data_IF_434913157212
#
_entry.id   IF_434913157212
#
_cell.length_a   1.000
_cell.length_b   1.000
_cell.length_c   1.000
_cell.angle_alpha   90.00
_cell.angle_beta   90.00
_cell.angle_gamma   90.00
#
_symmetry.space_group_name_H-M   'P 1'
#
loop_
_entity.id
_entity.type
_entity.pdbx_description
1 polymer ?
#
# COMPACT_ATOMS: atom_id res chain seq x y z
N UNK A 1 -0.67 5.35 36.30
CA UNK A 1 -2.13 5.51 36.30
C UNK A 1 -2.76 5.64 34.77
N UNK A 2 -2.96 5.22 34.12
CA UNK A 2 -2.89 5.05 32.60
C UNK A 2 -4.88 5.16 32.44
N UNK A 3 -5.08 6.43 32.29
CA UNK A 3 -6.30 6.49 31.78
C UNK A 3 -6.71 6.09 30.35
N UNK A 4 -7.74 5.12 30.08
CA UNK A 4 -7.87 4.55 28.62
C UNK A 4 -9.26 5.28 27.92
N UNK A 5 -9.35 6.14 27.68
CA UNK A 5 -10.45 6.69 26.73
C UNK A 5 -9.88 6.04 25.36
N UNK A 6 -11.19 4.78 24.89
CA UNK A 6 -11.85 4.21 24.08
C UNK A 6 -12.34 3.35 23.68
N UNK A 7 -13.36 3.55 23.93
CA UNK A 7 -14.44 1.58 23.58
C UNK A 7 -14.22 1.63 22.63
N UNK A 8 -13.30 -0.19 22.85
CA UNK A 8 -13.02 -0.75 21.70
C UNK A 8 -14.35 -0.84 21.05
N UNK A 9 -14.79 -0.71 19.58
CA UNK A 9 -15.99 -1.27 18.57
C UNK A 9 -15.98 -2.40 18.59
N UNK A 10 -17.17 -3.33 19.12
CA UNK A 10 -17.28 -4.95 19.32
C UNK A 10 -17.07 -5.36 17.66
N UNK A 11 -16.91 -4.87 16.50
CA UNK A 11 -16.43 -5.30 15.55
C UNK A 11 -15.00 -5.57 15.26
N UNK A 12 -14.01 -4.94 15.70
CA UNK A 12 -12.83 -5.01 15.78
C UNK A 12 -12.18 -6.28 16.74
N UNK A 13 -12.80 -6.04 17.61
CA UNK A 13 -12.62 -7.71 18.37
C UNK A 13 -12.94 -8.71 17.58
N UNK A 14 -14.17 -8.84 16.81
CA UNK A 14 -14.54 -10.13 16.47
C UNK A 14 -13.98 -10.56 15.27
N UNK A 15 -13.79 -9.51 14.00
CA UNK A 15 -12.33 -9.67 13.18
C UNK A 15 -11.20 -10.25 13.30
N UNK A 16 -10.47 -9.76 14.43
CA UNK A 16 -9.55 -10.74 15.32
C UNK A 16 -9.77 -11.56 15.87
N UNK A 17 -10.97 -12.37 16.51
CA UNK A 17 -11.07 -13.50 16.37
C UNK A 17 -11.30 -14.54 15.31
N UNK A 18 -12.10 -14.18 14.52
CA UNK A 18 -12.52 -14.77 13.44
C UNK A 18 -11.16 -14.86 12.26
N UNK A 19 -9.84 -14.37 12.01
CA UNK A 19 -8.81 -14.64 11.64
C UNK A 19 -7.89 -14.84 12.11
N UNK A 20 -8.09 -15.85 13.59
CA UNK A 20 -7.09 -16.31 14.54
C UNK A 20 -6.15 -15.07 14.44
N UNK A 21 -6.19 -13.57 14.79
CA UNK A 21 -5.17 -13.01 14.94
C UNK A 21 -4.89 -12.05 16.25
N UNK A 22 -5.55 -12.75 17.18
CA UNK A 22 -5.46 -12.61 18.47
C UNK A 22 -4.24 -12.25 19.33
N UNK A 23 -4.06 -11.00 19.54
CA UNK A 23 -2.73 -11.28 20.09
C UNK A 23 -1.47 -10.52 19.25
N UNK A 24 -1.86 -10.61 18.06
CA UNK A 24 -0.71 -10.19 17.27
C UNK A 24 -0.88 -8.21 17.02
N UNK A 25 -2.43 -7.79 16.97
CA UNK A 25 -2.19 -6.52 16.85
C UNK A 25 -1.87 -5.71 18.46
N UNK A 26 -1.51 -4.48 18.45
CA UNK A 26 -1.82 -3.86 19.77
C UNK A 26 -3.30 -3.73 20.04
N UNK A 27 -3.46 -3.54 21.56
CA UNK A 27 -4.95 -3.55 21.95
C UNK A 27 -6.00 -2.50 21.60
N UNK A 28 -5.12 -1.46 21.20
CA UNK A 28 -5.72 -0.62 20.57
C UNK A 28 -6.66 -0.47 19.00
N UNK A 29 -7.50 -0.15 19.10
CA UNK A 29 -8.17 0.20 17.96
C UNK A 29 -7.80 1.36 17.26
N UNK A 30 -7.23 1.82 15.99
CA UNK A 30 -7.27 3.16 15.47
C UNK A 30 -8.23 3.34 14.64
N UNK A 31 -9.02 4.73 14.68
CA UNK A 31 -9.88 4.75 13.30
C UNK A 31 -9.33 5.13 11.97
N UNK A 32 -9.94 5.19 11.40
CA UNK A 32 -9.52 5.71 9.70
C UNK A 32 -8.92 6.73 9.85
N UNK A 33 -9.47 7.93 10.69
CA UNK A 33 -9.18 9.18 11.03
C UNK A 33 -7.46 9.15 11.18
N UNK A 34 -7.91 8.31 12.53
CA UNK A 34 -6.75 8.53 13.34
C UNK A 34 -5.14 7.53 12.57
N UNK A 35 -5.48 6.67 11.62
CA UNK A 35 -4.37 6.09 10.65
C UNK A 35 -3.73 6.65 9.76
N UNK A 36 -4.95 7.93 8.99
CA UNK A 36 -4.40 8.22 8.02
C UNK A 36 -3.22 9.77 8.47
N UNK A 37 -3.60 10.47 9.67
CA UNK A 37 -2.73 11.39 10.21
C UNK A 37 -1.41 10.64 10.82
N UNK A 38 -1.38 9.72 11.12
CA UNK A 38 -0.39 8.49 11.06
C UNK A 38 0.86 8.43 10.42
N UNK A 39 -0.14 8.05 8.79
CA UNK A 39 0.86 7.81 7.46
C UNK A 39 1.40 9.11 7.28
N UNK A 40 0.74 10.32 7.19
CA UNK A 40 1.06 11.61 6.93
C UNK A 40 1.78 12.60 7.45
N UNK A 41 1.76 12.05 9.35
CA UNK A 41 2.63 12.58 10.00
C UNK A 41 4.10 11.92 9.47
N UNK A 42 3.95 10.91 9.28
CA UNK A 42 5.42 10.00 8.50
C UNK A 42 5.68 10.06 7.37
N UNK A 43 5.06 10.72 6.81
CA UNK A 43 5.30 10.89 4.89
C UNK A 43 6.04 12.05 4.92
N UNK A 44 5.67 13.09 5.83
CA UNK A 44 6.15 14.64 5.50
C UNK A 44 7.20 14.99 6.68
N UNK A 45 7.32 13.43 7.53
CA UNK A 45 8.65 13.83 8.46
C UNK A 45 9.95 13.05 7.24
N UNK A 46 10.22 12.49 6.25
CA UNK A 46 10.78 12.12 5.35
C UNK A 46 11.53 13.45 4.57
N UNK A 47 12.78 13.19 4.18
CA UNK A 47 13.45 14.35 3.43
C UNK A 47 13.62 14.17 1.98
N UNK A 48 13.04 13.27 1.78
CA UNK A 48 12.93 12.87 -0.18
C UNK A 48 11.87 12.76 -0.66
N UNK A 49 11.68 13.42 -2.09
CA UNK A 49 10.28 12.84 -2.45
C UNK A 49 10.37 10.97 -2.92
N UNK A 50 11.89 10.92 -3.29
CA UNK A 50 12.01 9.17 -3.23
C UNK A 50 11.97 8.30 -1.67
N UNK A 51 11.90 8.95 -1.12
CA UNK A 51 11.89 7.90 0.29
C UNK A 51 9.87 8.60 0.45
N UNK A 52 9.85 9.50 0.25
CA UNK A 52 8.17 9.50 0.44
C UNK A 52 7.10 8.62 -0.55
N UNK A 53 7.91 8.41 -1.99
CA UNK A 53 7.05 7.46 -2.68
C UNK A 53 7.65 5.94 -2.12
N UNK A 54 8.37 5.74 -1.38
CA UNK A 54 8.71 4.55 -1.23
C UNK A 54 7.74 3.74 0.01
N UNK A 55 7.38 4.94 0.74
CA UNK A 55 6.95 5.05 1.81
C UNK A 55 5.18 4.86 1.63
N UNK A 56 4.61 5.69 0.57
CA UNK A 56 3.28 5.16 -0.37
C UNK A 56 3.06 3.44 -0.87
N UNK A 57 4.35 3.23 -1.72
CA UNK A 57 4.56 1.82 -1.89
C UNK A 57 3.88 1.19 -1.35
N UNK A 58 4.86 0.99 0.10
CA UNK A 58 4.85 -0.16 0.77
C UNK A 58 3.46 0.43 1.75
N UNK A 59 2.89 1.56 1.80
CA UNK A 59 1.46 1.05 2.63
C UNK A 59 0.29 0.79 1.26
N UNK A 60 0.53 1.09 0.23
CA UNK A 60 -0.23 0.18 -0.84
C UNK A 60 -0.39 -0.73 -0.32
N UNK A 61 1.16 -1.95 -0.35
CA UNK A 61 1.55 -3.82 -0.58
C UNK A 61 1.10 -3.65 0.96
N UNK A 62 0.42 -3.20 1.81
CA UNK A 62 0.27 -3.68 3.21
C UNK A 62 -1.74 -3.12 3.10
N UNK A 63 -2.26 -2.19 2.97
CA UNK A 63 -3.07 -1.47 2.99
C UNK A 63 -3.69 -0.74 2.03
N UNK A 64 -4.37 -1.39 0.98
CA UNK A 64 -4.98 -0.66 -0.49
C UNK A 64 -6.21 0.45 -0.04
N UNK A 65 -6.85 0.04 0.71
CA UNK A 65 -7.80 1.21 1.58
C UNK A 65 -7.57 2.02 1.86
N UNK A 66 -6.70 1.96 2.97
CA UNK A 66 -6.22 3.26 3.45
C UNK A 66 -4.98 4.17 2.04
N UNK A 67 -4.25 3.36 1.74
CA UNK A 67 -3.20 4.09 0.47
C UNK A 67 -4.56 4.97 -0.36
N UNK A 68 -5.74 4.12 -0.64
CA UNK A 68 -6.75 4.82 -1.74
C UNK A 68 -7.41 6.24 -0.68
N UNK A 69 -7.06 5.82 0.63
CA UNK A 69 -7.85 7.33 1.27
C UNK A 69 -6.99 7.91 1.26
N UNK A 70 -6.11 8.07 1.87
CA UNK A 70 -4.69 9.14 1.97
C UNK A 70 -4.48 9.78 0.63
N UNK A 71 -4.43 8.96 -0.20
CA UNK A 71 -4.61 9.42 -2.14
C UNK A 71 -5.76 10.49 -2.20
N UNK A 72 -7.24 10.23 -2.24
CA UNK A 72 -7.88 11.47 -2.68
C UNK A 72 -8.01 12.48 -1.65
N UNK A 73 -8.26 11.72 0.03
CA UNK A 73 -8.14 13.55 0.66
C UNK A 73 -6.58 13.79 0.43
N UNK A 74 -5.85 13.86 0.29
CA UNK A 74 -4.45 14.55 0.09
C UNK A 74 -3.98 14.59 -1.28
N UNK A 75 -4.91 14.69 -2.55
CA UNK A 75 -3.96 14.43 -3.73
C UNK A 75 -3.22 15.50 -4.22
N UNK A 76 -3.56 16.92 -4.13
CA UNK A 76 -2.50 17.80 -4.42
C UNK A 76 -0.83 17.58 -3.87
N UNK A 77 -0.68 16.46 -2.58
CA UNK A 77 0.34 16.70 -2.07
C UNK A 77 0.81 15.23 -2.80
N UNK A 78 0.25 14.48 -2.81
CA UNK A 78 0.54 13.24 -3.14
C UNK A 78 0.86 12.68 -4.49
N UNK A 79 -0.19 13.39 -5.25
CA UNK A 79 -0.04 13.17 -6.76
C UNK A 79 1.05 13.38 -7.47
N UNK A 80 1.82 14.15 -7.02
CA UNK A 80 3.52 14.55 -7.42
C UNK A 80 4.82 13.62 -6.81
N UNK A 81 4.57 13.04 -5.85
CA UNK A 81 4.98 11.39 -5.26
C UNK A 81 4.69 10.57 -6.36
N UNK A 82 3.58 9.97 -6.11
CA UNK A 82 3.10 8.51 -6.96
C UNK A 82 2.97 8.72 -8.54
N UNK A 83 3.26 9.48 -8.92
CA UNK A 83 3.81 10.10 -10.51
C UNK A 83 4.56 11.05 -10.65
N UNK A 84 4.23 11.60 -11.82
CA UNK A 84 5.49 12.69 -12.28
C UNK A 84 5.75 14.04 -11.04
N UNK A 85 6.97 13.78 -11.46
CA UNK A 85 8.28 13.95 -11.71
C UNK A 85 8.82 12.18 -11.01
N UNK A 86 8.54 12.20 -9.92
CA UNK A 86 9.02 11.41 -8.84
C UNK A 86 9.33 9.93 -8.88
N UNK A 87 8.28 9.41 -10.09
CA UNK A 87 7.93 8.35 -10.52
C UNK A 87 9.15 7.80 -11.26
N UNK A 88 9.33 8.76 -12.44
CA UNK A 88 10.50 8.79 -13.39
C UNK A 88 11.76 8.64 -12.45
N UNK A 89 12.19 9.42 -11.28
CA UNK A 89 13.43 8.79 -10.31
C UNK A 89 13.25 7.30 -10.34
N UNK A 90 11.99 7.11 -9.50
CA UNK A 90 11.44 5.58 -9.30
C UNK A 90 11.97 4.58 -10.21
N UNK A 91 11.11 4.63 -11.33
CA UNK A 91 11.56 3.75 -12.42
C UNK A 91 12.93 4.13 -12.68
N UNK A 92 13.89 4.64 -12.72
CA UNK A 92 15.44 4.59 -12.76
C UNK A 92 16.40 4.77 -11.47
N UNK A 93 15.27 4.07 -10.89
CA UNK A 93 16.59 3.43 -9.62
C UNK A 93 15.93 1.87 -9.11
N UNK A 94 14.74 1.96 -10.29
CA UNK A 94 13.81 0.61 -9.68
C UNK A 94 14.66 -0.65 -9.01
N UNK A 95 15.68 -1.20 -9.52
CA UNK A 95 16.30 -1.87 -9.00
C UNK A 95 16.70 -2.18 -7.47
N UNK A 96 16.97 -0.98 -7.35
CA UNK A 96 17.78 -0.69 -6.05
C UNK A 96 16.36 -0.33 -5.07
N UNK A 97 15.16 0.07 -5.24
CA UNK A 97 14.35 0.28 -4.63
C UNK A 97 12.99 -0.52 -3.87
N UNK A 98 13.44 -1.93 -5.22
CA UNK A 98 12.35 -2.93 -5.64
C UNK A 98 12.33 -3.87 -4.30
N UNK A 99 10.86 -3.87 -3.60
CA UNK A 99 10.42 -4.40 -2.51
C UNK A 99 9.91 -5.75 -2.63
N UNK A 100 8.82 -5.39 -3.65
CA UNK A 100 7.92 -6.64 -3.41
C UNK A 100 7.09 -7.12 -5.26
N UNK A 101 6.81 -8.09 -5.80
CA UNK A 101 6.48 -7.44 -7.19
C UNK A 101 5.34 -6.96 -6.80
N UNK A 102 4.64 -6.32 -8.14
CA UNK A 102 3.28 -6.04 -8.25
C UNK A 102 3.30 -6.13 -10.31
N UNK A 103 2.09 -6.32 -10.24
CA UNK A 103 2.16 -6.69 -11.94
C UNK A 103 2.58 -8.22 -11.99
N UNK A 104 2.88 -8.29 -13.66
CA UNK A 104 3.20 -9.61 -14.24
C UNK A 104 4.70 -8.96 -14.75
N UNK A 105 5.25 -9.63 -14.77
CA UNK A 105 6.74 -9.30 -15.73
C UNK A 105 6.69 -10.47 -16.51
N UNK A 106 6.06 -9.99 -17.71
CA UNK A 106 6.68 -10.59 -19.65
C UNK A 106 8.39 -10.44 -20.03
N UNK A 107 9.10 -11.44 -20.04
CA UNK A 107 10.20 -11.57 -20.81
C UNK A 107 9.99 -11.69 -22.55
N UNK A 108 11.11 -11.62 -23.36
CA UNK A 108 11.22 -12.07 -24.66
C UNK A 108 11.39 -13.92 -24.47
N UNK A 109 11.81 -13.96 -23.68
CA UNK A 109 12.03 -15.45 -23.57
C UNK A 109 10.69 -16.18 -23.26
N UNK A 110 9.78 -15.58 -22.87
CA UNK A 110 8.39 -16.00 -22.29
C UNK A 110 7.37 -16.32 -23.45
N UNK A 111 8.30 -15.84 -24.73
CA UNK A 111 7.48 -16.75 -26.17
C UNK A 111 6.67 -17.61 -25.80
N UNK A 112 5.40 -18.03 -26.32
CA UNK A 112 4.80 -19.21 -26.83
C UNK A 112 4.43 -19.50 -25.19
N UNK A 113 4.75 -19.24 -24.03
CA UNK A 113 4.20 -19.89 -22.77
C UNK A 113 3.40 -18.40 -21.80
N UNK A 114 3.23 -17.34 -22.80
CA UNK A 114 2.31 -16.08 -21.64
C UNK A 114 1.13 -16.26 -21.55
N UNK A 115 0.24 -16.90 -21.57
CA UNK A 115 -0.86 -18.20 -21.17
C UNK A 115 -0.36 -18.60 -19.50
N UNK A 116 0.73 -19.07 -19.38
CA UNK A 116 0.77 -19.81 -18.40
C UNK A 116 1.40 -18.61 -17.04
N UNK A 117 1.56 -18.00 -17.56
CA UNK A 117 2.25 -16.44 -16.99
C UNK A 117 1.13 -15.43 -16.26
N UNK A 118 -0.10 -15.59 -17.07
CA UNK A 118 -1.30 -15.08 -17.07
C UNK A 118 -2.18 -15.13 -16.13
N UNK A 119 -2.28 -17.16 -16.11
CA UNK A 119 -2.54 -17.88 -14.87
C UNK A 119 -2.04 -17.91 -13.90
N UNK A 120 -1.17 -17.39 -13.32
CA UNK A 120 -0.72 -16.89 -12.23
C UNK A 120 -1.13 -15.84 -11.64
N UNK A 121 -1.81 -15.09 -12.45
CA UNK A 121 -2.45 -13.59 -11.59
C UNK A 121 -3.47 -13.83 -10.22
N UNK A 122 -3.52 -13.66 -9.74
CA UNK A 122 -4.43 -14.00 -8.08
C UNK A 122 -5.71 -13.62 -8.50
N UNK A 123 -6.37 -12.72 -9.23
CA UNK A 123 -7.39 -12.03 -9.89
C UNK A 123 -8.40 -12.61 -11.22
N UNK A 124 -8.99 -13.10 -10.87
CA UNK A 124 -10.19 -13.95 -11.53
C UNK A 124 -10.75 -13.22 -12.88
N UNK A 125 -10.89 -11.94 -12.29
CA UNK A 125 -11.41 -10.87 -13.74
C UNK A 125 -10.92 -9.29 -13.81
N UNK A 126 -9.68 -9.57 -14.61
CA UNK A 126 -8.87 -8.20 -15.05
C UNK A 126 -9.72 -7.08 -15.88
N UNK A 127 -10.09 -6.44 -15.34
CA UNK A 127 -10.88 -5.51 -16.39
C UNK A 127 -10.13 -3.82 -17.05
N UNK A 128 -8.94 -3.61 -16.40
CA UNK A 128 -8.01 -2.90 -17.07
C UNK A 128 -6.37 -3.71 -17.20
N UNK A 129 -6.57 -3.36 -17.95
CA UNK A 129 -4.95 -4.05 -18.72
C UNK A 129 -3.88 -2.80 -18.25
N UNK A 130 -2.51 -2.07 -17.99
CA UNK A 130 -1.58 -1.12 -18.23
C UNK A 130 -0.39 -1.56 -19.08
N UNK A 131 0.31 -1.49 -20.07
CA UNK A 131 1.18 -1.79 -20.42
C UNK A 131 1.70 -0.43 -20.38
N UNK A 132 3.47 -0.48 -19.73
CA UNK A 132 4.18 0.86 -19.92
C UNK A 132 5.08 1.36 -20.91
#
# INVERSE_FOLDING_TARGET
MLTFPGHLSPEALLVGEVLLARGLPPPRVCSPAEQERRVMGNLRAKESDLERYIALISLQDRNETLFYQVVVNHIEEIMPLIYTPTVGKACQQFSHIYRRPRGLYISLQDRGRVREILDNWPHRDPRIIIFP
#
